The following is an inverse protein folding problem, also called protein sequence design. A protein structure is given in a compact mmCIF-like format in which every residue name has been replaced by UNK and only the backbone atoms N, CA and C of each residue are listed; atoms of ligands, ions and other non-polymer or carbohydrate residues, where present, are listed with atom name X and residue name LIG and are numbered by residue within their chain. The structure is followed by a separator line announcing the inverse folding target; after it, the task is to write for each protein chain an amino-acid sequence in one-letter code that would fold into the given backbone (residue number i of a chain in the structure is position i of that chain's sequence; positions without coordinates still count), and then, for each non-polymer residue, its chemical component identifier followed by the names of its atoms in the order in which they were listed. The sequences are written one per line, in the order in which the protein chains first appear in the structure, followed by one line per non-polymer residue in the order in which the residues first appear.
data_IF_721267227324
#
_entry.id   IF_721267227324
#
_cell.length_a   1.000
_cell.length_b   1.000
_cell.length_c   1.000
_cell.angle_alpha   90.00
_cell.angle_beta   90.00
_cell.angle_gamma   90.00
#
_symmetry.space_group_name_H-M   'P 1'
#
loop_
_entity.id
_entity.type
_entity.pdbx_description
1 polymer ?
#
# COMPACT_ATOMS: atom_id res chain seq x y z
N UNK A 1 -2.30 -33.40 -17.37
CA UNK A 1 -3.69 -32.77 -17.04
C UNK A 1 -2.92 -32.42 -15.68
N UNK A 2 -2.62 -31.17 -14.97
CA UNK A 2 -1.77 -31.16 -13.77
C UNK A 2 -3.21 -30.62 -13.26
N UNK A 3 -3.68 -31.48 -12.28
CA UNK A 3 -4.79 -30.93 -11.08
C UNK A 3 -4.11 -30.32 -10.00
N UNK A 4 -5.04 -28.97 -9.85
CA UNK A 4 -4.22 -27.89 -8.86
C UNK A 4 -4.06 -28.96 -7.36
N UNK A 5 -2.82 -29.19 -6.80
CA UNK A 5 -2.61 -30.01 -5.82
C UNK A 5 -3.11 -28.84 -4.42
N UNK A 6 -3.79 -28.23 -4.68
CA UNK A 6 -4.20 -26.93 -3.38
C UNK A 6 -5.85 -28.01 -2.67
N UNK A 7 -5.70 -29.39 -3.40
CA UNK A 7 -6.49 -30.42 -2.70
C UNK A 7 -6.48 -31.11 -1.36
N UNK A 8 -5.50 -30.18 -0.94
CA UNK A 8 -5.37 -31.04 0.38
C UNK A 8 -5.31 -29.83 1.63
N UNK A 9 -5.77 -28.90 0.98
CA UNK A 9 -6.64 -27.69 2.15
C UNK A 9 -7.69 -27.99 2.50
N UNK A 10 -8.43 -29.12 2.26
CA UNK A 10 -9.92 -29.78 2.84
C UNK A 10 -9.53 -30.92 3.82
N UNK A 11 -8.54 -30.84 4.63
CA UNK A 11 -8.15 -30.92 6.02
C UNK A 11 -7.96 -30.51 7.29
N UNK A 12 -7.98 -28.96 7.09
CA UNK A 12 -7.96 -27.95 8.13
C UNK A 12 -8.98 -27.52 8.78
N UNK A 13 -9.43 -28.25 9.73
CA UNK A 13 -10.36 -28.07 10.23
C UNK A 13 -10.13 -26.31 10.88
N UNK A 14 -11.23 -25.50 9.75
CA UNK A 14 -11.11 -24.20 10.19
C UNK A 14 -11.76 -24.03 11.91
N UNK A 15 -11.03 -23.31 12.43
CA UNK A 15 -11.16 -22.73 13.95
C UNK A 15 -11.05 -21.60 13.48
N UNK A 16 -11.83 -20.57 13.93
CA UNK A 16 -11.84 -19.13 14.04
C UNK A 16 -10.66 -18.74 15.24
N UNK A 17 -9.71 -19.23 15.57
CA UNK A 17 -8.64 -19.37 16.76
C UNK A 17 -7.10 -19.15 15.53
N UNK A 18 -6.50 -18.15 16.00
CA UNK A 18 -5.84 -17.47 15.34
C UNK A 18 -4.17 -18.39 15.15
N UNK A 19 -3.85 -18.83 13.86
CA UNK A 19 -2.52 -19.38 13.57
C UNK A 19 -1.50 -19.35 14.19
N UNK A 20 -0.89 -20.39 14.91
CA UNK A 20 0.16 -20.92 15.74
C UNK A 20 1.32 -21.15 14.50
N UNK A 21 2.53 -21.53 15.97
CA UNK A 21 3.68 -22.13 14.64
C UNK A 21 3.47 -23.48 14.49
N UNK A 22 2.54 -24.09 14.92
CA UNK A 22 2.11 -25.95 14.44
C UNK A 22 1.54 -25.50 13.04
N UNK A 23 1.24 -24.17 12.78
CA UNK A 23 0.18 -24.47 11.28
C UNK A 23 0.68 -24.65 10.18
N UNK A 24 0.80 -25.62 9.19
CA UNK A 24 1.08 -25.68 8.25
C UNK A 24 0.53 -24.56 6.78
N UNK A 25 1.37 -24.40 5.68
CA UNK A 25 0.87 -23.27 5.13
C UNK A 25 0.73 -24.39 3.42
N UNK A 26 1.99 -25.19 3.37
CA UNK A 26 2.34 -25.54 2.17
C UNK A 26 3.01 -27.10 2.53
N UNK A 27 2.58 -27.91 1.87
CA UNK A 27 3.14 -29.61 1.58
C UNK A 27 4.07 -29.56 0.76
N UNK A 28 4.67 -31.01 0.57
CA UNK A 28 5.09 -31.92 -0.26
C UNK A 28 4.08 -31.99 -1.02
N UNK A 29 4.03 -33.12 -2.17
CA UNK A 29 3.51 -33.80 -3.36
C UNK A 29 3.67 -35.56 -2.11
N UNK A 30 4.20 -35.39 -1.57
CA UNK A 30 4.42 -36.50 -0.33
C UNK A 30 3.70 -36.56 0.76
N UNK A 31 2.63 -34.88 0.98
CA UNK A 31 2.07 -34.51 2.24
C UNK A 31 3.42 -34.30 3.76
N UNK A 32 4.42 -33.92 2.90
CA UNK A 32 5.34 -33.46 4.04
C UNK A 32 5.00 -32.00 4.28
N UNK A 33 5.58 -31.57 5.62
CA UNK A 33 5.04 -30.09 5.74
C UNK A 33 6.42 -29.53 5.21
N UNK A 34 6.31 -28.58 4.26
CA UNK A 34 7.13 -27.41 3.81
C UNK A 34 7.10 -26.08 4.11
N UNK A 35 6.27 -25.48 4.77
CA UNK A 35 6.54 -24.37 5.39
C UNK A 35 5.33 -24.47 6.31
N UNK A 36 5.75 -23.61 7.33
CA UNK A 36 4.31 -23.45 8.62
C UNK A 36 4.34 -21.93 8.52
N UNK A 37 3.63 -21.43 9.16
CA UNK A 37 2.94 -19.97 9.06
C UNK A 37 4.08 -18.75 9.90
N UNK A 38 4.46 -19.26 10.75
CA UNK A 38 5.82 -18.25 11.12
C UNK A 38 6.78 -18.49 10.36
N UNK A 39 7.19 -18.50 9.65
CA UNK A 39 8.26 -19.31 8.78
C UNK A 39 8.44 -17.89 7.63
N UNK A 40 9.38 -17.44 7.64
CA UNK A 40 9.67 -16.19 6.87
C UNK A 40 9.86 -16.22 5.73
N UNK A 41 9.39 -17.54 5.30
CA UNK A 41 9.80 -17.95 3.62
C UNK A 41 8.43 -18.91 3.15
N UNK A 42 7.44 -18.60 2.73
CA UNK A 42 6.46 -19.76 2.48
C UNK A 42 6.90 -20.36 1.12
N UNK A 43 7.36 -21.67 0.74
CA UNK A 43 7.34 -22.06 -0.02
C UNK A 43 6.01 -22.61 -1.29
N UNK A 44 5.87 -22.32 -2.47
CA UNK A 44 4.98 -22.82 -2.92
C UNK A 44 5.17 -23.42 -4.43
N UNK A 45 6.35 -24.01 -4.72
CA UNK A 45 7.45 -24.52 -5.52
C UNK A 45 5.77 -25.99 -5.91
N UNK A 46 5.77 -26.78 -5.07
CA UNK A 46 4.76 -27.70 -5.39
C UNK A 46 3.32 -27.17 -6.16
N UNK A 47 3.13 -26.17 -5.90
CA UNK A 47 1.54 -25.57 -6.50
C UNK A 47 1.25 -25.18 -7.57
N UNK A 48 2.97 -24.96 -8.55
CA UNK A 48 3.17 -23.92 -9.57
C UNK A 48 1.98 -24.47 -11.24
N UNK A 49 1.22 -24.39 -11.90
CA UNK A 49 1.09 -25.21 -12.73
C UNK A 49 1.50 -24.64 -14.27
N UNK A 50 2.30 -23.69 -14.19
CA UNK A 50 2.78 -23.36 -15.20
C UNK A 50 4.86 -22.67 -14.69
N UNK A 51 5.23 -22.68 -16.09
CA UNK A 51 6.73 -21.98 -15.39
C UNK A 51 7.04 -20.84 -14.90
N UNK A 52 7.00 -19.87 -13.51
CA UNK A 52 7.34 -18.98 -12.76
C UNK A 52 8.75 -18.89 -12.50
N UNK A 53 8.70 -17.52 -12.59
CA UNK A 53 10.57 -17.48 -12.09
C UNK A 53 10.38 -17.41 -10.79
N UNK A 54 9.18 -17.11 -9.73
CA UNK A 54 9.38 -17.54 -8.19
C UNK A 54 8.49 -17.98 -8.09
N UNK A 55 8.67 -19.32 -7.11
CA UNK A 55 7.79 -20.15 -6.35
C UNK A 55 7.78 -19.76 -4.74
N UNK A 56 8.41 -18.49 -4.59
CA UNK A 56 8.31 -18.35 -2.94
C UNK A 56 7.59 -16.98 -2.79
N UNK A 57 7.08 -17.08 -1.16
CA UNK A 57 6.55 -16.18 -0.55
C UNK A 57 7.70 -15.32 0.64
N UNK A 58 8.48 -14.16 0.26
CA UNK A 58 9.21 -14.12 1.40
C UNK A 58 8.74 -13.22 2.05
N UNK A 59 8.68 -12.99 3.53
CA UNK A 59 7.89 -11.70 4.42
C UNK A 59 9.80 -11.02 5.14
N UNK A 60 10.84 -11.49 4.88
CA UNK A 60 11.93 -10.56 5.12
C UNK A 60 12.42 -9.84 4.26
N UNK A 61 11.36 -8.92 3.57
CA UNK A 61 11.42 -8.12 2.73
C UNK A 61 11.58 -6.68 2.84
N UNK A 62 11.73 -5.84 4.12
CA UNK A 62 12.03 -5.03 4.94
C UNK A 62 12.03 -5.36 6.41
N UNK A 63 13.55 -4.42 6.62
CA UNK A 63 13.95 -4.75 8.09
C UNK A 63 13.40 -3.87 9.27
N UNK A 64 12.68 -2.76 8.72
CA UNK A 64 12.27 -1.81 9.62
C UNK A 64 10.83 -2.32 9.75
N UNK A 65 10.41 -3.07 9.23
CA UNK A 65 9.06 -3.59 9.67
C UNK A 65 8.69 -3.78 10.78
N UNK A 66 7.95 -3.54 11.54
CA UNK A 66 7.27 -4.10 12.97
C UNK A 66 6.83 -6.07 12.34
N UNK A 67 7.40 -6.40 13.68
CA UNK A 67 6.73 -8.18 13.87
C UNK A 67 5.57 -8.46 13.71
N UNK A 68 4.66 -6.90 14.41
CA UNK A 68 3.02 -7.56 14.23
C UNK A 68 2.86 -6.57 13.14
N UNK A 69 3.04 -6.09 11.89
CA UNK A 69 2.57 -6.11 10.84
C UNK A 69 3.01 -7.02 9.62
N UNK A 70 3.72 -7.58 10.19
CA UNK A 70 4.60 -8.85 9.10
C UNK A 70 3.15 -10.08 9.91
N UNK A 71 3.18 -10.69 10.96
CA UNK A 71 2.03 -11.16 11.40
C UNK A 71 0.80 -10.97 11.10
N UNK A 72 -0.14 -9.91 10.72
CA UNK A 72 -1.06 -9.60 10.42
C UNK A 72 -1.14 -9.48 8.68
N UNK A 73 -0.08 -9.24 8.53
CA UNK A 73 0.26 -9.54 6.29
C UNK A 73 0.26 -11.15 6.30
N UNK A 74 0.80 -11.72 7.05
CA UNK A 74 0.49 -13.31 7.00
C UNK A 74 -0.57 -14.21 7.23
N UNK A 75 -1.08 -12.93 8.38
CA UNK A 75 -2.99 -13.80 8.75
C UNK A 75 -3.77 -13.37 7.65
N UNK A 76 -3.93 -11.76 6.70
CA UNK A 76 -5.01 -12.06 5.65
C UNK A 76 -4.46 -12.78 4.59
N UNK A 77 -3.13 -13.27 4.12
CA UNK A 77 -2.71 -14.22 3.27
C UNK A 77 -3.28 -15.49 3.30
N UNK A 78 -3.00 -15.51 4.60
CA UNK A 78 -3.42 -17.01 5.16
C UNK A 78 -4.82 -17.61 4.82
N UNK A 79 -5.48 -16.00 5.72
CA UNK A 79 -7.00 -16.38 5.28
C UNK A 79 -7.85 -16.28 4.24
N UNK A 80 -6.65 -15.88 2.98
CA UNK A 80 -7.15 -15.31 1.52
C UNK A 80 -6.75 -16.95 0.80
N UNK A 81 -5.56 -17.56 1.77
CA UNK A 81 -5.66 -18.92 0.49
C UNK A 81 -6.55 -19.93 1.25
N UNK A 82 -6.82 -19.96 2.30
CA UNK A 82 -7.47 -20.93 2.97
C UNK A 82 -9.34 -21.38 2.73
N UNK A 83 -9.75 -19.70 3.24
CA UNK A 83 -11.20 -19.31 3.17
C UNK A 83 -11.64 -18.27 2.12
N UNK A 84 -10.75 -17.32 2.26
CA UNK A 84 -11.13 -16.19 1.07
C UNK A 84 -11.22 -16.07 -0.09
N UNK A 85 -10.74 -17.49 -0.57
CA UNK A 85 -10.60 -17.57 -2.35
C UNK A 85 -12.07 -18.69 -2.56
N UNK A 86 -13.43 -17.94 -3.20
CA UNK A 86 -14.49 -18.58 -3.99
C UNK A 86 -13.92 -19.62 -4.27
N UNK A 87 -12.99 -20.11 -4.79
CA UNK A 87 -12.75 -21.56 -5.04
C UNK A 87 -11.48 -21.84 -4.91
N UNK A 88 -10.84 -22.26 -3.81
CA UNK A 88 -9.32 -22.59 -3.19
C UNK A 88 -8.97 -23.97 -4.18
N UNK A 89 -9.88 -24.89 -4.78
CA UNK A 89 -9.10 -25.84 -5.31
C UNK A 89 -8.96 -25.26 -7.05
N UNK A 90 -8.80 -24.18 -7.36
CA UNK A 90 -8.79 -23.42 -8.74
C UNK A 90 -7.65 -22.06 -8.16
N UNK A 91 -7.52 -21.98 -6.80
CA UNK A 91 -6.51 -20.74 -6.86
C UNK A 91 -4.84 -21.41 -7.30
N UNK A 92 -4.33 -20.64 -7.61
CA UNK A 92 -2.78 -20.06 -8.70
C UNK A 92 -1.62 -19.36 -7.70
N UNK A 93 -0.66 -19.90 -7.88
CA UNK A 93 0.67 -19.25 -7.07
C UNK A 93 0.43 -17.86 -7.14
N UNK A 94 0.37 -17.66 -8.81
CA UNK A 94 -0.07 -16.12 -9.50
C UNK A 94 -1.07 -15.24 -8.63
N UNK A 95 -2.21 -16.15 -8.12
CA UNK A 95 -2.93 -15.19 -8.11
C UNK A 95 -2.71 -14.45 -6.42
N UNK A 96 -2.14 -15.90 -5.64
CA UNK A 96 -1.59 -15.36 -4.49
C UNK A 96 -0.35 -14.09 -4.03
N UNK A 97 0.42 -14.47 -5.32
CA UNK A 97 1.10 -13.47 -5.27
C UNK A 97 0.79 -12.19 -5.45
N UNK A 98 -0.07 -12.13 -6.28
CA UNK A 98 -0.91 -10.62 -6.99
C UNK A 98 -1.61 -10.28 -5.16
N UNK A 99 -2.24 -10.75 -4.32
CA UNK A 99 -2.38 -10.74 -3.18
C UNK A 99 -1.40 -9.77 -2.15
N UNK A 100 -0.52 -10.87 -2.17
CA UNK A 100 0.66 -10.75 -1.08
C UNK A 100 1.73 -9.31 -1.54
N UNK A 101 1.20 -8.77 -3.19
CA UNK A 101 2.24 -7.88 -3.40
C UNK A 101 1.13 -6.25 -3.04
N UNK A 102 0.25 -6.73 -2.63
CA UNK A 102 -0.76 -5.31 -2.80
C UNK A 102 -0.71 -5.41 -1.22
N UNK A 103 -1.18 -6.67 -0.50
CA UNK A 103 -0.93 -6.44 0.63
C UNK A 103 0.45 -5.64 1.32
N UNK A 104 1.48 -6.34 0.51
CA UNK A 104 3.14 -5.74 1.37
C UNK A 104 3.09 -4.11 0.90
N UNK A 105 1.79 -3.88 -0.37
CA UNK A 105 2.49 -2.48 -0.41
C UNK A 105 1.73 -1.82 0.76
N UNK A 106 0.47 -1.93 1.06
CA UNK A 106 -0.40 -1.20 1.64
C UNK A 106 0.72 -1.39 3.60
N UNK A 107 0.96 -2.21 3.83
CA UNK A 107 2.14 -2.42 5.33
C UNK A 107 3.22 -1.63 4.57
N UNK A 108 3.75 -1.19 3.57
CA UNK A 108 5.12 -0.36 3.20
C UNK A 108 4.59 0.92 3.58
N UNK A 109 3.51 1.12 3.15
CA UNK A 109 3.00 2.77 3.13
C UNK A 109 2.28 3.16 4.93
N UNK A 110 1.98 2.12 5.61
CA UNK A 110 1.73 1.77 7.21
C UNK A 110 3.18 2.15 7.46
N UNK A 111 4.31 1.50 7.15
CA UNK A 111 5.36 1.58 7.57
C UNK A 111 5.87 3.10 7.80
N UNK A 112 6.18 3.63 6.48
CA UNK A 112 6.48 5.12 6.31
C UNK A 112 5.63 6.55 7.23
N UNK A 113 4.42 6.06 7.68
CA UNK A 113 3.96 6.73 8.54
C UNK A 113 3.79 6.11 10.04
N UNK A 114 4.62 5.12 10.28
CA UNK A 114 5.45 4.51 11.04
C UNK A 114 3.83 3.91 12.11
N UNK A 115 2.92 3.86 11.22
CA UNK A 115 1.60 3.21 11.27
C UNK A 115 1.82 1.66 12.04
N UNK A 116 0.82 0.55 12.48
CA UNK A 116 1.12 -0.71 12.44
C UNK A 116 0.13 -0.85 11.56
N UNK A 117 -0.19 -2.08 10.89
CA UNK A 117 -0.73 -2.05 9.61
C UNK A 117 -2.08 -3.21 10.68
N UNK A 118 -1.89 -3.37 11.75
CA UNK A 118 -3.07 -3.81 12.76
C UNK A 118 -3.94 -2.70 12.77
N UNK A 119 -3.50 -1.78 12.78
CA UNK A 119 -4.46 -0.29 13.23
C UNK A 119 -4.75 0.70 12.04
N UNK A 120 -4.96 0.24 11.11
CA UNK A 120 -4.68 0.96 9.69
C UNK A 120 -5.74 2.38 9.59
N UNK A 121 -7.10 2.08 10.39
CA UNK A 121 -8.21 2.88 10.49
C UNK A 121 -8.14 3.93 11.12
N UNK A 122 -7.35 3.84 12.34
CA UNK A 122 -7.43 4.77 13.47
C UNK A 122 -6.28 5.69 12.86
N UNK A 123 -4.81 5.62 11.84
CA UNK A 123 -3.94 6.47 11.87
C UNK A 123 -4.69 6.81 10.32
N UNK A 124 -5.24 8.11 10.89
CA UNK A 124 -5.89 8.88 9.57
C UNK A 124 -4.90 9.68 8.43
N UNK A 125 -3.83 9.39 9.09
CA UNK A 125 -2.59 10.36 8.16
C UNK A 125 -2.45 9.31 6.70
N UNK A 126 -2.23 7.94 7.34
CA UNK A 126 -1.66 6.82 6.65
C UNK A 126 -3.20 6.43 6.24
N UNK A 127 -4.34 6.14 6.20
CA UNK A 127 -5.12 5.78 5.76
C UNK A 127 -5.34 6.35 4.61
N UNK A 128 -5.33 7.85 4.78
CA UNK A 128 -5.72 9.27 3.21
C UNK A 128 -4.76 8.85 2.41
N UNK A 129 -3.33 8.49 2.94
CA UNK A 129 -2.03 8.36 2.14
C UNK A 129 -2.29 7.33 1.34
N UNK A 130 -3.06 6.00 2.11
CA UNK A 130 -3.04 4.73 1.19
C UNK A 130 -3.99 5.73 0.32
N UNK A 131 -5.48 5.83 0.17
CA UNK A 131 -6.41 6.11 -0.30
C UNK A 131 -6.13 7.29 -1.52
N UNK A 132 -5.50 8.39 -1.37
CA UNK A 132 -4.92 9.35 -1.87
C UNK A 132 -3.90 8.76 -3.56
N UNK A 133 -3.43 7.85 -2.96
CA UNK A 133 -2.56 7.08 -3.82
C UNK A 133 -3.33 6.08 -4.91
N UNK A 134 -4.70 5.84 -4.55
CA UNK A 134 -5.65 5.17 -5.90
C UNK A 134 -6.11 6.25 -6.46
N UNK A 135 -6.19 7.32 -6.10
CA UNK A 135 -6.98 9.01 -6.71
C UNK A 135 -6.49 9.06 -8.40
N UNK A 136 -4.79 8.79 -8.28
CA UNK A 136 -4.75 8.48 -10.07
C UNK A 136 -4.53 7.60 -10.80
N UNK A 137 -5.35 6.38 -10.10
CA UNK A 137 -5.10 4.94 -11.05
C UNK A 137 -6.27 4.33 -11.41
N UNK A 138 -5.85 3.80 -12.24
CA UNK A 138 -7.22 3.34 -13.62
C UNK A 138 -8.24 2.27 -12.36
N UNK A 139 -9.56 2.47 -12.95
CA UNK A 139 -10.83 1.95 -12.47
C UNK A 139 -10.40 0.26 -12.14
N UNK A 140 -9.46 -0.64 -12.84
CA UNK A 140 -9.24 -1.75 -12.83
C UNK A 140 -8.17 -1.64 -11.43
N UNK A 141 -7.69 -0.75 -11.45
CA UNK A 141 -6.49 -1.19 -9.98
C UNK A 141 -7.14 -0.56 -8.81
N UNK A 142 -8.42 0.52 -8.56
CA UNK A 142 -8.85 1.10 -7.71
C UNK A 142 -9.62 -0.34 -7.34
N UNK A 143 -10.42 -0.95 -8.19
CA UNK A 143 -11.15 -2.27 -8.14
C UNK A 143 -10.35 -3.04 -7.27
N UNK A 144 -9.04 -3.34 -7.23
CA UNK A 144 -8.46 -4.47 -6.95
C UNK A 144 -7.90 -3.75 -5.29
N UNK A 145 -7.44 -2.88 -5.05
CA UNK A 145 -7.26 -2.67 -3.49
C UNK A 145 -8.77 -2.68 -2.70
N UNK A 146 -9.40 -1.91 -3.15
CA UNK A 146 -11.05 -2.21 -2.69
C UNK A 146 -11.07 -3.99 -2.18
N UNK A 147 -10.92 -4.68 -3.57
CA UNK A 147 -10.92 -6.19 -3.07
C UNK A 147 -9.72 -6.67 -1.97
N UNK A 148 -8.55 -5.82 -1.64
CA UNK A 148 -8.06 -6.19 -0.67
C UNK A 148 -8.61 -5.07 0.78
N UNK A 149 -8.89 -4.35 0.77
CA UNK A 149 -9.45 -3.86 1.51
C UNK A 149 -10.45 -4.22 2.38
N UNK A 150 -11.69 -4.69 1.76
CA UNK A 150 -12.44 -6.23 1.82
C UNK A 150 -12.38 -7.66 2.29
N UNK A 151 -10.67 -7.73 2.11
CA UNK A 151 -10.09 -9.24 2.82
C UNK A 151 -9.06 -8.83 3.89
N UNK A 152 -8.77 -7.56 3.88
CA UNK A 152 -8.56 -6.78 5.48
C UNK A 152 -9.22 -6.71 6.53
N UNK A 153 -10.76 -6.42 6.22
CA UNK A 153 -11.64 -6.20 7.01
C UNK A 153 -12.81 -7.57 7.06
N UNK A 154 -12.79 -8.71 6.53
CA UNK A 154 -13.38 -10.20 6.38
C UNK A 154 -12.16 -10.97 6.98
N UNK A 155 -11.01 -10.43 6.88
CA UNK A 155 -9.84 -11.45 7.45
C UNK A 155 -9.83 -10.93 9.62
N UNK A 156 -10.62 -9.83 9.84
CA UNK A 156 -10.51 -9.15 11.26
C UNK A 156 -11.74 -9.65 11.68
N UNK A 157 -12.92 -9.84 11.22
CA UNK A 157 -13.98 -10.34 11.32
C UNK A 157 -13.79 -11.66 11.44
N UNK A 158 -13.12 -12.46 10.64
CA UNK A 158 -13.16 -13.98 10.75
C UNK A 158 -12.60 -14.63 12.16
N UNK A 159 -11.49 -13.84 12.46
CA UNK A 159 -10.33 -13.75 13.63
C UNK A 159 -10.79 -12.87 15.08
N UNK A 160 -12.11 -12.34 15.19
CA UNK A 160 -12.73 -11.69 15.92
C UNK A 160 -11.40 -10.25 16.79
N UNK A 161 -11.30 -9.86 15.56
CA UNK A 161 -9.70 -8.95 15.93
C UNK A 161 -10.12 -7.15 15.88
N UNK A 162 -10.15 -7.24 16.99
CA UNK A 162 -10.89 -5.62 17.92
C UNK A 162 -10.07 -4.65 16.89
N UNK A 163 -10.50 -3.59 15.99
CA UNK A 163 -10.05 -2.60 15.41
C UNK A 163 -9.29 -3.25 14.20
N UNK A 164 -9.20 -4.42 13.74
CA UNK A 164 -8.39 -4.75 12.38
C UNK A 164 -9.07 -4.42 11.05
N UNK A 165 -8.80 -4.27 9.76
CA UNK A 165 -9.54 -3.76 8.94
C UNK A 165 -9.76 -2.47 8.77
N UNK A 166 -11.08 -2.19 7.71
CA UNK A 166 -11.51 -1.13 7.29
C UNK A 166 -12.99 -0.99 7.67
N UNK A 167 -13.01 0.51 8.01
CA UNK A 167 -14.62 0.90 8.30
C UNK A 167 -15.64 0.75 6.99
N UNK A 168 -16.57 0.86 7.02
CA UNK A 168 -17.42 1.12 5.89
C UNK A 168 -17.56 2.31 5.17
N UNK A 169 -17.25 3.28 6.08
CA UNK A 169 -16.80 4.87 5.65
C UNK A 169 -15.65 4.79 4.46
N UNK A 170 -14.53 4.11 5.15
CA UNK A 170 -13.32 4.00 4.21
C UNK A 170 -13.55 3.29 3.26
N UNK A 171 -14.10 2.17 3.02
CA UNK A 171 -14.65 1.21 2.03
C UNK A 171 -15.28 1.94 1.32
N UNK A 172 -16.12 2.64 1.56
CA UNK A 172 -17.27 3.61 0.90
C UNK A 172 -16.63 5.02 -0.02
N UNK A 173 -15.58 5.47 0.68
CA UNK A 173 -15.02 6.42 -0.05
C UNK A 173 -13.96 5.53 -1.38
N UNK A 174 -13.54 4.34 -0.90
CA UNK A 174 -12.42 4.43 -2.21
C UNK A 174 -13.80 3.94 -2.94
N UNK A 175 -14.89 3.15 -2.78
CA UNK A 175 -16.14 2.87 -4.43
C UNK A 175 -16.16 4.09 -4.50
N UNK A 176 -16.64 4.87 -4.19
CA UNK A 176 -16.74 6.30 -4.98
C UNK A 176 -15.64 6.62 -6.15
N UNK A 177 -14.00 6.73 -5.28
CA UNK A 177 -13.38 6.45 -6.24
C UNK A 177 -13.38 5.68 -7.56
N UNK A 178 -13.51 4.57 -6.93
CA UNK A 178 -13.32 3.43 -8.46
C UNK A 178 -15.00 4.46 -9.00
N UNK A 179 -15.91 4.34 -8.97
CA UNK A 179 -16.39 4.94 -9.45
C UNK A 179 -16.14 5.88 -10.81
N UNK A 180 -15.39 7.04 -10.04
CA UNK A 180 -15.41 8.28 -10.36
C UNK A 180 -13.95 8.38 -11.52
N UNK A 181 -13.29 6.66 -11.01
CA UNK A 181 -11.94 6.75 -12.17
C UNK A 181 -12.07 6.08 -13.36
N UNK A 182 -11.62 6.79 -14.59
CA UNK A 182 -11.52 6.32 -16.05
C UNK A 182 -11.88 4.89 -15.95
N UNK A 183 -12.98 4.55 -16.87
CA UNK A 183 -12.53 3.34 -17.51
C UNK A 183 -12.10 2.90 -18.49
N UNK A 184 -11.30 4.06 -19.62
CA UNK A 184 -9.98 4.13 -20.37
C UNK A 184 -8.67 3.66 -20.21
N UNK A 185 -8.33 3.01 -20.50
CA UNK A 185 -7.00 2.64 -20.56
C UNK A 185 -6.40 3.93 -20.52
N UNK A 186 -4.79 4.29 -20.12
CA UNK A 186 -4.15 5.83 -20.09
C UNK A 186 -3.99 5.62 -21.42
N UNK A 187 -4.39 6.30 -22.65
CA UNK A 187 -3.98 6.71 -23.13
C UNK A 187 -3.02 7.81 -22.86
N UNK A 188 -1.67 8.50 -23.07
CA UNK A 188 -1.29 9.25 -22.57
C UNK A 188 -1.99 10.75 -23.32
N UNK A 189 -2.67 11.55 -22.42
CA UNK A 189 -3.15 12.76 -22.52
C UNK A 189 -2.37 13.22 -23.98
N UNK A 190 -2.62 13.03 -24.40
CA UNK A 190 -1.97 14.37 -25.62
C UNK A 190 -2.30 15.60 -24.98
N UNK A 191 -1.01 16.49 -24.25
CA UNK A 191 -1.69 17.73 -23.94
C UNK A 191 -1.03 18.28 -25.25
N UNK A 192 -2.01 18.48 -25.71
CA UNK A 192 -1.79 19.81 -27.22
C UNK A 192 -1.05 20.79 -26.88
N UNK A 193 0.07 20.86 -27.88
CA UNK A 193 0.99 21.52 -27.70
C UNK A 193 1.04 23.21 -27.23
N UNK A 194 -0.14 23.47 -27.72
CA UNK A 194 -0.55 24.83 -27.11
C UNK A 194 -0.77 24.91 -25.96
N UNK A 195 -1.55 24.38 -24.84
CA UNK A 195 -1.64 24.01 -23.49
C UNK A 195 -0.54 23.69 -22.74
N UNK A 196 0.47 23.05 -23.44
CA UNK A 196 1.85 22.72 -22.79
C UNK A 196 2.88 23.94 -22.76
N UNK A 197 2.72 24.68 -23.95
CA UNK A 197 3.38 26.12 -23.87
C UNK A 197 2.83 27.01 -23.04
N UNK A 198 1.38 27.06 -22.74
CA UNK A 198 0.44 28.13 -22.06
C UNK A 198 0.87 28.25 -21.02
N UNK A 199 1.17 26.72 -20.31
CA UNK A 199 1.45 26.36 -19.18
C UNK A 199 2.91 27.05 -18.53
N UNK A 200 3.90 26.10 -19.56
CA UNK A 200 5.33 26.73 -19.48
C UNK A 200 5.43 28.14 -19.13
N UNK A 201 5.03 28.78 -19.95
CA UNK A 201 4.33 30.38 -20.36
C UNK A 201 4.20 30.95 -19.27
N UNK A 202 2.95 30.66 -18.70
CA UNK A 202 2.50 31.01 -17.28
C UNK A 202 3.20 30.77 -16.20
N UNK A 203 3.73 29.71 -15.93
CA UNK A 203 4.75 29.14 -15.11
C UNK A 203 6.11 30.21 -14.94
N UNK A 204 6.54 30.31 -15.74
CA UNK A 204 7.74 31.08 -16.31
C UNK A 204 7.45 32.77 -15.27
N UNK A 205 6.31 33.09 -16.26
CA UNK A 205 5.83 34.60 -15.77
C UNK A 205 6.02 34.77 -14.18
N UNK A 206 5.34 33.44 -13.58
CA UNK A 206 4.87 33.38 -12.28
C UNK A 206 6.25 33.51 -12.01
N UNK A 207 7.53 32.90 -11.89
CA UNK A 207 8.51 32.37 -11.13
C UNK A 207 9.25 33.76 -11.44
N UNK A 208 8.67 34.57 -12.55
CA UNK A 208 9.92 36.01 -12.69
C UNK A 208 9.29 37.20 -11.63
N UNK A 209 7.76 37.19 -11.42
CA UNK A 209 7.34 37.89 -10.51
C UNK A 209 7.58 37.49 -8.59
N UNK A 210 7.79 35.78 -8.70
CA UNK A 210 8.20 35.93 -7.69
C UNK A 210 9.47 36.06 -6.93
N UNK A 211 10.85 35.81 -8.18
CA UNK A 211 12.27 35.81 -8.20
C UNK A 211 12.26 37.99 -8.10
N UNK A 212 11.33 38.70 -8.46
CA UNK A 212 11.32 40.30 -8.42
C UNK A 212 10.87 40.68 -7.31
N UNK A 213 9.79 40.08 -6.54
CA UNK A 213 9.74 40.38 -5.03
C UNK A 213 10.32 39.86 -4.19
N UNK A 214 10.95 38.68 -4.39
CA UNK A 214 12.09 38.28 -3.42
C UNK A 214 13.13 38.98 -3.62
N UNK A 215 13.60 39.60 -4.66
CA UNK A 215 14.76 41.16 -4.62
C UNK A 215 14.44 41.76 -4.18
N UNK A 216 12.89 42.47 -4.45
CA UNK A 216 12.35 43.81 -3.47
C UNK A 216 12.62 43.51 -1.92
N UNK A 217 12.49 42.25 -1.26
CA UNK A 217 11.99 41.84 -0.21
C UNK A 217 14.06 42.41 0.37
N UNK A 218 14.52 41.58 -0.19
CA UNK A 218 16.13 41.46 -0.21
C UNK A 218 16.31 42.72 0.23
N UNK A 219 16.09 43.91 -1.40
CA UNK A 219 16.76 45.24 -1.21
C UNK A 219 16.19 45.78 0.00
N UNK A 220 14.99 46.10 0.54
CA UNK A 220 14.35 46.45 1.96
C UNK A 220 14.82 46.21 3.17
N UNK A 221 15.08 44.91 2.90
CA UNK A 221 16.06 44.35 4.01
C UNK A 221 17.62 45.31 4.32
N UNK A 222 18.20 45.09 2.87
CA UNK A 222 19.61 45.88 3.31
C UNK A 222 18.66 47.51 3.50
N UNK A 223 18.34 48.11 2.85
CA UNK A 223 17.71 49.65 3.18
C UNK A 223 17.45 49.82 4.84
N UNK A 224 16.74 48.57 4.89
CA UNK A 224 16.31 48.73 6.57
C UNK A 224 17.29 48.58 7.58
N UNK A 225 18.49 47.37 7.65
CA UNK A 225 19.26 47.57 8.12
C UNK A 225 20.42 49.07 8.19
N UNK A 226 20.79 49.08 6.63
CA UNK A 226 21.69 50.35 6.73
C UNK A 226 20.85 51.41 7.48
N UNK A 227 19.44 51.85 7.57
CA UNK A 227 18.59 53.04 8.70
C UNK A 227 18.94 52.84 9.54
N UNK A 228 18.89 51.30 10.31
CA UNK A 228 18.77 50.76 11.88
C UNK A 228 19.82 51.47 12.20
N UNK A 229 21.14 51.05 11.70
CA UNK A 229 22.52 51.25 12.15
C UNK A 229 22.81 52.45 12.03
N UNK A 230 22.14 53.57 11.24
CA UNK A 230 22.65 54.62 10.97
C UNK A 230 21.61 55.54 12.79
N UNK A 231 20.97 54.96 13.02
CA UNK A 231 20.04 55.24 13.94
C UNK A 231 19.98 55.19 15.31
N UNK A 232 21.23 53.98 15.20
CA UNK A 232 21.47 53.16 16.47
C UNK A 232 20.74 52.59 17.04
N UNK A 233 19.54 52.07 16.63
CA UNK A 233 18.56 50.59 16.51
C UNK A 233 19.19 49.48 16.60
N UNK A 234 19.34 49.12 18.12
CA UNK A 234 19.78 47.90 18.66
C UNK A 234 18.93 46.86 17.90
N UNK A 235 19.34 45.92 17.02
CA UNK A 235 19.19 44.55 16.49
C UNK A 235 20.47 43.63 16.97
N UNK A 236 19.77 43.10 17.90
CA UNK A 236 20.46 41.62 18.16
C UNK A 236 20.42 40.96 17.26
N UNK A 237 21.02 40.28 15.72
CA UNK A 237 21.39 38.86 14.94
C UNK A 237 20.45 38.98 13.99
N UNK A 238 20.50 39.98 13.25
CA UNK A 238 19.26 39.33 12.12
C UNK A 238 20.63 38.72 11.34
N UNK A 239 20.41 38.01 10.85
CA UNK A 239 21.68 36.54 9.86
C UNK A 239 20.54 36.72 8.88
N UNK A 240 20.81 37.26 7.56
CA UNK A 240 19.96 36.96 6.07
C UNK A 240 20.90 36.18 5.49
#
# INVERSE_FOLDING_TARGET
MHKNNFMNLNTVKFESKLPDDSIIVTYTEDNIPLSYFTDDIWDFRNYISSYTQTTVIDFNFDKSLSKNSIYYLKLCLYYYINIGAKNTASLSFKTILIKYRLLKKIVKICEKFNADFSNIEKNKFCLNAIIDSLSFDSKMNVGKYLNIFELITLTGNFYELDDFGFSNESLNRVRLLEKKSSKLPKQTILIPSNILSDFIRKSSEFFDNFNKIKDELIDFGWCFKKYAEKNNMAFDKIEV
#
